data_IF_833691816803
#
_entry.id   IF_833691816803
#
_cell.length_a   1.000
_cell.length_b   1.000
_cell.length_c   1.000
_cell.angle_alpha   90.00
_cell.angle_beta   90.00
_cell.angle_gamma   90.00
#
_symmetry.space_group_name_H-M   'P 1'
#
loop_
_entity.id
_entity.type
_entity.pdbx_description
1 polymer ?
#
# COMPACT_ATOMS: atom_id res chain seq x y z
N UNK A 1 26.05 -19.94 6.47
CA UNK A 1 26.44 -19.98 5.94
C UNK A 1 26.52 -19.77 6.03
N UNK A 2 26.21 -19.52 5.87
CA UNK A 2 25.93 -19.39 5.60
C UNK A 2 26.18 -18.88 5.33
N UNK A 3 25.88 -18.95 5.26
CA UNK A 3 25.94 -18.72 4.55
C UNK A 3 25.62 -18.37 4.25
N UNK A 4 24.97 -18.31 4.52
CA UNK A 4 25.26 -17.97 3.93
C UNK A 4 25.36 -17.60 3.61
N UNK A 5 24.85 -16.63 3.42
CA UNK A 5 25.32 -16.59 3.14
C UNK A 5 25.74 -15.93 2.56
N UNK A 6 25.73 -15.97 2.57
CA UNK A 6 26.11 -15.73 2.21
C UNK A 6 25.34 -15.33 2.04
N UNK A 7 25.70 -15.81 2.03
CA UNK A 7 25.31 -15.06 1.94
C UNK A 7 25.40 -14.46 1.87
N UNK A 8 25.29 -13.87 2.41
CA UNK A 8 25.31 -13.19 1.80
C UNK A 8 24.76 -12.67 2.39
N UNK A 9 24.58 -12.85 2.16
CA UNK A 9 24.36 -11.99 1.65
C UNK A 9 23.59 -12.01 2.22
N UNK A 10 23.55 -12.31 2.35
CA UNK A 10 22.34 -12.05 2.86
C UNK A 10 21.93 -11.30 2.86
N UNK A 11 22.09 -11.77 3.00
CA UNK A 11 21.88 -11.47 3.11
C UNK A 11 21.42 -10.76 2.56
N UNK A 12 21.55 -10.69 2.23
CA UNK A 12 21.23 -10.20 2.00
C UNK A 12 20.00 -10.34 2.55
N UNK A 13 19.65 -9.85 3.35
CA UNK A 13 18.33 -9.76 3.56
C UNK A 13 17.37 -8.73 2.82
N UNK A 14 16.32 -8.82 2.13
CA UNK A 14 15.82 -8.08 1.61
C UNK A 14 14.95 -7.17 2.81
N UNK A 15 14.93 -5.81 2.48
CA UNK A 15 14.38 -4.61 3.05
C UNK A 15 12.94 -4.53 2.46
N UNK A 16 11.81 -5.22 3.59
CA UNK A 16 10.58 -4.19 2.99
C UNK A 16 9.97 -3.26 4.25
N UNK A 17 9.17 -2.54 3.10
CA UNK A 17 8.58 -1.35 3.70
C UNK A 17 7.06 -1.52 3.24
N UNK A 18 6.62 -1.50 4.81
CA UNK A 18 4.62 -1.42 4.90
C UNK A 18 4.49 -0.03 4.57
N UNK A 19 3.25 0.07 3.39
CA UNK A 19 3.34 1.77 3.62
C UNK A 19 1.83 1.12 3.03
N UNK A 20 1.58 2.11 4.36
CA UNK A 20 -0.92 2.66 4.27
C UNK A 20 -1.19 3.47 4.06
N UNK A 21 -2.58 3.93 3.28
CA UNK A 21 -3.17 5.08 3.58
C UNK A 21 -4.32 4.63 4.11
N UNK A 22 -4.94 5.16 5.51
CA UNK A 22 -5.89 4.58 6.37
C UNK A 22 -7.33 5.76 6.54
N UNK A 23 -8.11 5.71 6.11
CA UNK A 23 -8.97 6.70 6.17
C UNK A 23 -9.65 6.61 8.15
N UNK A 24 -9.96 5.34 8.18
CA UNK A 24 -10.95 4.91 9.48
C UNK A 24 -9.98 4.27 10.70
N UNK A 25 -9.18 3.67 10.12
CA UNK A 25 -8.35 3.13 11.16
C UNK A 25 -8.06 1.58 10.98
N UNK A 26 -8.74 1.07 9.93
CA UNK A 26 -8.75 -0.55 9.91
C UNK A 26 -7.62 -0.72 9.00
N UNK A 27 -7.74 -0.37 8.02
CA UNK A 27 -6.30 -0.47 7.05
C UNK A 27 -5.09 -0.18 7.55
N UNK A 28 -5.07 0.99 8.14
CA UNK A 28 -4.00 0.93 9.50
C UNK A 28 -3.22 -0.24 10.35
N UNK A 29 -4.26 -0.91 11.10
CA UNK A 29 -4.26 -1.71 11.85
C UNK A 29 -3.65 -3.20 11.34
N UNK A 30 -3.99 -3.07 10.12
CA UNK A 30 -3.62 -4.32 9.36
C UNK A 30 -2.15 -4.13 8.34
N UNK A 31 -2.10 -3.40 8.57
CA UNK A 31 -0.43 -2.83 7.78
C UNK A 31 0.48 -2.93 8.81
N UNK A 32 -0.39 -2.33 10.23
CA UNK A 32 0.88 -2.66 11.55
C UNK A 32 1.05 -4.02 11.62
N UNK A 33 0.13 -4.97 11.40
CA UNK A 33 0.30 -6.02 11.60
C UNK A 33 1.03 -6.62 10.75
N UNK A 34 1.11 -6.51 9.68
CA UNK A 34 1.85 -6.96 8.66
C UNK A 34 3.16 -6.46 8.64
N UNK A 35 3.45 -5.25 9.43
CA UNK A 35 4.91 -5.02 9.61
C UNK A 35 5.50 -5.50 10.61
N UNK A 36 5.12 -5.70 11.69
CA UNK A 36 5.37 -6.45 12.82
C UNK A 36 5.89 -7.54 12.73
N UNK A 37 4.67 -8.77 12.03
CA UNK A 37 5.20 -10.04 11.63
C UNK A 37 6.41 -10.54 10.77
N UNK A 38 6.37 -9.60 9.65
CA UNK A 38 7.00 -9.17 8.56
C UNK A 38 8.42 -9.06 9.10
N UNK A 39 8.52 -7.95 10.12
CA UNK A 39 10.04 -7.44 10.34
C UNK A 39 10.30 -6.15 9.37
N UNK A 40 9.18 -5.72 9.13
CA UNK A 40 9.15 -4.95 8.48
C UNK A 40 9.10 -2.98 8.55
N UNK A 41 9.29 -2.38 8.19
CA UNK A 41 9.60 -0.80 8.76
C UNK A 41 8.27 -0.52 8.22
N UNK A 42 7.32 0.42 8.93
CA UNK A 42 6.08 1.07 8.58
C UNK A 42 5.99 2.25 8.26
N UNK A 43 5.49 2.94 7.63
CA UNK A 43 5.36 4.44 6.86
C UNK A 43 3.29 4.66 6.40
N UNK A 44 2.58 5.39 7.59
CA UNK A 44 2.06 6.25 6.88
C UNK A 44 1.52 6.84 5.91
N UNK A 45 1.04 6.67 4.92
CA UNK A 45 0.78 7.77 4.13
C UNK A 45 -0.53 8.53 4.84
N UNK A 46 -0.08 9.90 4.51
CA UNK A 46 -0.95 10.98 5.35
C UNK A 46 -1.44 11.65 4.01
N UNK A 47 -2.58 12.55 4.16
CA UNK A 47 -2.77 12.93 3.28
C UNK A 47 -2.40 14.83 4.28
N UNK A 48 -2.02 15.86 3.42
CA UNK A 48 -1.62 17.13 4.34
C UNK A 48 -2.55 17.30 4.76
N UNK A 49 -4.25 17.35 4.09
CA UNK A 49 -5.25 18.03 4.13
C UNK A 49 -5.92 16.37 5.46
N UNK A 50 -6.58 16.05 6.40
CA UNK A 50 -7.10 15.19 6.57
C UNK A 50 -8.03 14.84 6.41
N UNK A 51 -8.87 13.73 5.66
CA UNK A 51 -10.26 13.69 5.74
C UNK A 51 -11.09 13.05 6.64
N UNK A 52 -11.90 14.02 6.72
CA UNK A 52 -13.17 14.10 7.99
C UNK A 52 -13.99 13.16 7.08
N UNK A 53 -15.01 13.29 8.38
CA UNK A 53 -15.87 12.18 8.47
C UNK A 53 -16.97 12.63 6.96
N UNK A 54 -17.33 14.04 6.91
CA UNK A 54 -18.23 14.79 6.23
C UNK A 54 -17.47 14.22 4.62
N UNK A 55 -16.01 14.40 4.67
CA UNK A 55 -14.69 13.93 3.14
C UNK A 55 -15.25 12.43 2.69
N UNK A 56 -15.50 12.11 3.66
CA UNK A 56 -15.81 10.25 3.21
C UNK A 56 -17.22 9.81 3.13
N UNK A 57 -18.25 10.56 3.19
CA UNK A 57 -19.49 10.30 2.67
C UNK A 57 -19.48 10.46 1.29
N UNK A 58 -19.63 8.72 1.32
CA UNK A 58 -19.70 8.44 -0.79
C UNK A 58 -20.95 8.62 -1.10
N UNK A 59 -21.67 8.52 -0.21
CA UNK A 59 -23.56 8.75 -0.73
C UNK A 59 -23.46 10.49 -1.31
N UNK A 60 -22.67 10.90 -0.36
CA UNK A 60 -23.05 12.54 -1.43
C UNK A 60 -21.92 12.45 -2.49
N UNK A 61 -22.27 12.67 -3.45
CA UNK A 61 -21.51 13.40 -5.08
C UNK A 61 -20.37 14.06 -4.33
N UNK A 62 -20.92 15.55 -3.96
CA UNK A 62 -19.85 17.01 -3.20
C UNK A 62 -18.96 16.14 -2.47
N UNK A 63 -19.08 14.97 -1.42
CA UNK A 63 -17.98 14.79 -1.03
C UNK A 63 -16.71 15.16 -1.58
N UNK A 64 -15.80 15.36 -0.65
CA UNK A 64 -14.38 14.99 -1.20
C UNK A 64 -13.85 14.06 -1.72
N UNK A 65 -13.82 12.78 -1.41
CA UNK A 65 -13.85 11.29 -1.80
C UNK A 65 -14.56 11.33 -3.34
N UNK A 66 -15.72 11.50 -3.30
CA UNK A 66 -16.52 11.42 -4.14
C UNK A 66 -16.18 12.41 -5.37
N UNK A 67 -15.54 13.33 -5.38
CA UNK A 67 -14.98 14.13 -5.60
C UNK A 67 -13.43 13.73 -6.61
N UNK A 68 -13.09 13.29 -5.95
CA UNK A 68 -11.74 12.75 -6.12
C UNK A 68 -11.42 11.41 -6.95
N UNK A 69 -12.83 10.76 -6.13
CA UNK A 69 -12.73 9.70 -7.15
C UNK A 69 -13.49 9.67 -8.35
N UNK A 70 -14.42 10.83 -8.95
CA UNK A 70 -14.57 11.15 -10.08
C UNK A 70 -13.61 11.62 -11.22
N UNK A 71 -12.53 12.38 -10.30
CA UNK A 71 -11.78 12.83 -11.39
C UNK A 71 -10.12 11.60 -11.58
N UNK A 72 -9.94 11.55 -12.56
CA UNK A 72 -8.46 10.47 -12.66
C UNK A 72 -7.59 11.15 -12.36
N UNK A 73 -7.34 12.83 -12.51
CA UNK A 73 -6.04 13.27 -12.33
C UNK A 73 -5.99 13.77 -11.16
N UNK A 74 -6.98 13.49 -10.17
CA UNK A 74 -7.33 14.23 -8.17
C UNK A 74 -5.61 13.42 -7.89
N UNK A 75 -4.90 14.26 -7.24
CA UNK A 75 -3.52 13.87 -6.62
C UNK A 75 -3.53 14.55 -5.40
N UNK A 76 -4.40 13.88 -4.08
CA UNK A 76 -4.03 14.92 -3.05
C UNK A 76 -2.43 14.44 -2.44
N UNK A 77 -2.39 15.65 -2.15
CA UNK A 77 -0.98 15.93 -1.33
C UNK A 77 -1.01 14.88 -0.50
N UNK A 78 0.85 14.62 -0.15
CA UNK A 78 1.10 13.63 0.82
C UNK A 78 1.93 14.57 1.79
N UNK A 79 1.32 14.43 3.36
CA UNK A 79 2.47 14.83 4.29
C UNK A 79 3.73 13.96 4.28
N UNK A 80 5.03 14.97 4.21
CA UNK A 80 6.18 14.41 4.37
C UNK A 80 6.87 14.10 3.40
N UNK A 81 8.06 14.07 2.93
CA UNK A 81 9.10 13.62 2.10
C UNK A 81 10.22 12.55 2.57
N UNK A 82 10.01 12.45 4.18
CA UNK A 82 11.44 11.64 4.24
C UNK A 82 11.38 10.38 3.91
N UNK A 83 10.87 9.59 3.33
CA UNK A 83 10.80 8.26 3.06
C UNK A 83 12.09 7.86 1.74
N UNK A 84 13.31 7.37 2.15
CA UNK A 84 14.05 7.24 1.40
C UNK A 84 13.60 5.39 1.03
N UNK A 85 13.57 5.30 -0.36
CA UNK A 85 12.73 4.58 -0.94
C UNK A 85 13.35 3.73 -1.30
N UNK A 86 14.96 4.18 -2.03
CA UNK A 86 16.37 3.30 -2.20
C UNK A 86 16.82 2.31 -1.06
N UNK A 87 16.46 2.47 0.30
CA UNK A 87 16.57 1.45 1.23
C UNK A 87 15.69 -0.08 1.42
N UNK A 88 14.86 0.27 -0.16
CA UNK A 88 13.62 -0.69 0.25
C UNK A 88 13.79 -1.51 -0.86
N UNK A 89 13.91 -3.00 -1.01
CA UNK A 89 13.62 -3.89 -2.75
C UNK A 89 12.47 -4.02 -2.77
N UNK A 90 11.07 -4.49 -1.42
CA UNK A 90 10.16 -4.69 -1.51
C UNK A 90 9.07 -3.25 -0.79
N UNK A 91 7.98 -3.43 -1.31
CA UNK A 91 6.95 -2.40 -0.81
C UNK A 91 5.85 -3.17 -1.12
N UNK A 92 4.95 -3.14 0.77
CA UNK A 92 3.62 -3.95 0.74
C UNK A 92 3.21 -2.31 0.54
N UNK A 93 1.54 -1.96 -0.12
CA UNK A 93 1.28 -1.35 -0.03
C UNK A 93 -0.44 -1.47 0.20
N UNK A 94 -1.27 -1.06 1.25
CA UNK A 94 -2.12 -1.44 1.76
C UNK A 94 -2.89 0.10 1.36
N UNK A 95 -4.36 -0.39 0.98
CA UNK A 95 -5.58 0.89 0.89
C UNK A 95 -6.80 0.57 1.56
N UNK A 96 -7.75 1.28 1.32
CA UNK A 96 -9.12 0.72 1.67
C UNK A 96 -9.63 0.70 -0.23
N UNK A 97 -10.68 -0.24 -0.20
CA UNK A 97 -11.59 0.45 -1.31
C UNK A 97 -12.21 1.38 -1.61
N UNK A 98 -12.21 2.21 -2.74
CA UNK A 98 -13.12 2.96 -2.62
C UNK A 98 -14.02 3.01 -4.45
N UNK A 99 -14.81 2.63 -4.84
CA UNK A 99 -15.34 2.64 -5.92
C UNK A 99 -14.97 1.25 -6.69
N UNK A 100 -14.23 0.26 -6.12
CA UNK A 100 -13.90 -0.55 -6.74
C UNK A 100 -11.86 -0.79 -6.92
N UNK A 101 -11.67 0.57 -6.35
CA UNK A 101 -10.30 0.95 -6.70
C UNK A 101 -9.66 1.47 -5.73
N UNK A 102 -8.17 1.70 -5.67
CA UNK A 102 -7.75 2.40 -4.60
C UNK A 102 -7.88 3.44 -4.73
N UNK A 103 -7.80 4.30 -3.41
CA UNK A 103 -7.71 6.12 -3.66
C UNK A 103 -6.92 7.11 -3.99
N UNK A 104 -7.14 7.82 -4.73
CA UNK A 104 -6.34 8.99 -5.68
C UNK A 104 -4.75 8.82 -4.37
N UNK A 105 -4.77 8.95 -3.79
CA UNK A 105 -3.90 9.23 -2.94
C UNK A 105 -2.27 8.30 -3.10
N UNK A 106 -3.23 7.00 -3.05
CA UNK A 106 -2.12 5.80 -3.82
C UNK A 106 -1.44 6.12 -4.72
N UNK A 107 -1.71 6.59 -5.87
CA UNK A 107 -1.71 7.02 -7.04
C UNK A 107 -0.48 8.21 -7.01
N UNK A 108 -0.97 9.42 -6.39
CA UNK A 108 0.24 9.95 -5.55
C UNK A 108 1.63 9.55 -5.31
N UNK A 109 1.22 8.32 -4.15
CA UNK A 109 2.33 7.59 -3.51
C UNK A 109 3.35 7.17 -4.96
N UNK A 110 2.70 6.49 -5.57
CA UNK A 110 3.24 5.55 -6.16
C UNK A 110 4.05 6.49 -7.32
N UNK A 111 3.03 7.66 -7.64
CA UNK A 111 4.22 8.57 -8.51
C UNK A 111 5.50 9.93 -7.95
N UNK A 112 4.75 9.45 -6.67
CA UNK A 112 6.44 10.30 -5.80
C UNK A 112 7.58 9.98 -5.63
N UNK A 113 7.57 8.22 -5.89
CA UNK A 113 9.29 7.79 -5.55
C UNK A 113 9.37 6.69 -6.81
N UNK A 114 10.63 6.53 -6.91
CA UNK A 114 11.33 5.77 -8.07
C UNK A 114 11.09 3.87 -6.98
N UNK A 115 10.33 3.38 -8.10
CA UNK A 115 9.81 1.67 -7.67
C UNK A 115 11.03 0.99 -8.38
N UNK A 116 11.97 1.06 -9.48
CA UNK A 116 12.06 0.11 -10.47
C UNK A 116 13.33 -0.27 -9.57
N UNK A 117 13.05 -1.64 -10.04
CA UNK A 117 14.04 -2.79 -9.93
C UNK A 117 13.28 -3.30 -8.21
N UNK A 118 12.31 -2.82 -7.93
CA UNK A 118 11.48 -3.31 -6.69
C UNK A 118 10.26 -3.75 -7.18
N UNK A 119 10.08 -4.87 -5.92
CA UNK A 119 8.65 -5.81 -5.82
C UNK A 119 7.46 -4.86 -4.71
N UNK A 120 6.34 -4.66 -5.71
CA UNK A 120 5.05 -4.06 -5.14
C UNK A 120 4.19 -5.15 -5.06
N UNK A 121 3.76 -5.18 -3.60
CA UNK A 121 2.91 -6.19 -3.14
C UNK A 121 1.42 -5.44 -2.56
N UNK A 122 0.27 -5.41 -3.20
CA UNK A 122 -0.59 -4.01 -2.95
C UNK A 122 -1.62 -5.45 -1.59
N UNK A 123 -2.53 -5.02 -0.71
CA UNK A 123 -3.44 -5.32 0.09
C UNK A 123 -4.34 -4.53 -0.17
N UNK A 124 -5.23 -4.80 0.50
CA UNK A 124 -6.80 -3.83 0.50
C UNK A 124 -7.51 -4.44 1.84
N UNK A 125 -8.31 -3.41 2.24
CA UNK A 125 -9.08 -3.65 2.98
C UNK A 125 -10.85 -2.95 2.38
N UNK A 126 -12.12 -3.68 2.12
CA UNK A 126 -12.85 -3.65 1.72
C UNK A 126 -14.25 -4.26 2.32
N UNK A 127 -15.21 -3.77 2.31
CA UNK A 127 -16.20 -4.01 2.83
C UNK A 127 -17.06 -5.15 2.37
N UNK A 128 -16.85 -5.48 1.04
CA UNK A 128 -17.46 -6.85 0.54
C UNK A 128 -16.78 -7.01 -1.11
N UNK A 129 -16.41 -5.79 -1.76
CA UNK A 129 -15.69 -5.69 -3.14
C UNK A 129 -14.36 -6.40 -3.40
N UNK A 130 -13.78 -7.32 -2.42
CA UNK A 130 -12.71 -7.61 -2.54
C UNK A 130 -11.61 -6.51 -3.43
N UNK A 131 -10.08 -6.88 -4.18
CA UNK A 131 -9.87 -6.26 -4.50
C UNK A 131 -10.02 -5.59 -5.72
N UNK A 132 -11.01 -5.97 -6.48
CA UNK A 132 -11.93 -5.11 -7.48
C UNK A 132 -10.25 -4.84 -8.63
N UNK A 133 -10.46 -3.85 -9.51
CA UNK A 133 -9.54 -3.63 -10.64
C UNK A 133 -7.96 -3.06 -9.88
N UNK A 134 -8.24 -2.53 -8.89
CA UNK A 134 -7.28 -1.65 -8.07
C UNK A 134 -5.76 -2.90 -8.30
N UNK A 135 -6.15 -4.26 -8.40
CA UNK A 135 -4.96 -5.09 -8.52
C UNK A 135 -4.07 -4.76 -9.82
N UNK A 136 -4.51 -4.19 -10.78
CA UNK A 136 -4.12 -3.69 -12.15
C UNK A 136 -4.00 -1.94 -12.35
N UNK A 137 -4.69 -1.75 -11.62
CA UNK A 137 -5.01 -0.27 -12.19
C UNK A 137 -4.03 0.35 -11.94
N UNK A 138 -3.29 0.26 -10.62
CA UNK A 138 -2.36 1.09 -10.20
C UNK A 138 -0.80 0.82 -11.27
N UNK A 139 -0.80 -0.41 -11.66
CA UNK A 139 0.75 -0.54 -12.46
C UNK A 139 0.62 0.29 -13.21
N UNK A 140 -0.37 1.39 -14.26
CA UNK A 140 0.04 2.53 -15.16
C UNK A 140 0.84 3.53 -14.33
N UNK A 141 1.10 3.73 -12.94
CA UNK A 141 1.45 5.07 -12.04
C UNK A 141 2.81 4.82 -11.83
N UNK A 142 3.48 3.71 -12.18
CA UNK A 142 4.76 3.67 -11.70
C UNK A 142 5.66 3.46 -12.81
N UNK A 143 6.38 3.65 -13.75
CA UNK A 143 7.30 3.56 -14.53
C UNK A 143 8.60 2.31 -14.38
N UNK A 144 9.62 2.16 -15.36
CA UNK A 144 10.60 0.94 -15.15
C UNK A 144 10.47 -0.30 -14.92
N UNK A 145 11.34 -1.09 -14.16
CA UNK A 145 10.88 -2.54 -14.08
C UNK A 145 10.66 -2.75 -12.96
N UNK A 146 9.34 -3.50 -12.62
CA UNK A 146 8.63 -3.09 -11.99
C UNK A 146 8.07 -4.67 -11.56
N UNK A 147 8.51 -5.38 -10.15
CA UNK A 147 7.85 -6.69 -10.54
C UNK A 147 6.58 -6.82 -9.05
N UNK A 148 5.34 -6.67 -9.65
CA UNK A 148 4.00 -6.58 -8.99
C UNK A 148 3.50 -8.15 -8.55
N UNK A 149 3.29 -8.28 -7.50
CA UNK A 149 2.76 -9.20 -6.66
C UNK A 149 1.10 -9.34 -6.78
N UNK A 150 0.24 -10.57 -7.13
CA UNK A 150 -1.38 -9.94 -7.09
C UNK A 150 -1.71 -9.91 -5.86
N UNK A 151 -2.65 -9.02 -5.98
CA UNK A 151 -2.97 -7.97 -4.50
C UNK A 151 -4.08 -8.64 -4.02
N UNK A 152 -3.81 -8.64 -2.69
CA UNK A 152 -4.52 -9.73 -1.72
C UNK A 152 -5.78 -8.31 -0.79
N UNK A 153 -7.40 -9.34 -0.17
CA UNK A 153 -7.66 -8.20 0.44
C UNK A 153 -7.69 -8.97 1.85
N UNK A 154 -6.90 -7.89 2.87
CA UNK A 154 -6.85 -8.58 4.21
C UNK A 154 -7.47 -7.65 5.02
N UNK A 155 -9.06 -7.57 5.41
CA UNK A 155 -9.44 -6.75 6.53
C UNK A 155 -9.14 -7.27 7.81
N UNK A 156 -8.13 -7.84 8.93
CA UNK A 156 -8.56 -7.73 10.04
C UNK A 156 -7.09 -8.36 9.92
N UNK A 157 -6.59 -7.64 11.07
CA UNK A 157 -5.21 -8.20 11.96
C UNK A 157 -4.84 -10.18 11.79
N UNK A 158 -5.36 -10.51 11.77
CA UNK A 158 -5.21 -11.92 11.87
C UNK A 158 -3.94 -12.56 11.63
N UNK A 159 -2.74 -13.11 13.08
CA UNK A 159 -1.71 -13.15 12.65
C UNK A 159 -1.46 -14.34 11.88
N UNK A 160 -2.38 -15.64 11.52
CA UNK A 160 -2.21 -16.66 11.12
C UNK A 160 -2.55 -16.57 9.49
N UNK A 161 -3.10 -15.74 9.24
CA UNK A 161 -3.70 -15.30 7.72
C UNK A 161 -2.96 -14.94 6.83
N UNK A 162 -1.97 -13.81 8.01
CA UNK A 162 -0.75 -12.93 7.77
C UNK A 162 0.26 -13.53 7.06
N UNK A 163 0.65 -14.14 8.44
CA UNK A 163 2.26 -15.30 8.37
C UNK A 163 2.20 -15.86 6.49
N UNK A 164 0.48 -16.73 6.36
CA UNK A 164 0.38 -17.77 5.19
C UNK A 164 0.60 -16.72 4.30
N UNK A 165 0.02 -15.56 4.10
CA UNK A 165 0.00 -14.66 2.94
C UNK A 165 1.70 -14.06 2.60
N UNK A 166 2.17 -13.80 3.54
CA UNK A 166 3.51 -13.51 3.68
C UNK A 166 4.27 -14.67 2.73
N UNK A 167 4.18 -15.64 3.02
CA UNK A 167 5.11 -16.31 2.75
C UNK A 167 4.57 -17.14 1.16
N UNK A 168 3.81 -16.43 0.70
CA UNK A 168 2.94 -16.29 -1.08
C UNK A 168 4.07 -15.85 -1.29
N UNK A 169 3.89 -14.66 -0.83
CA UNK A 169 3.76 -13.08 -1.55
C UNK A 169 5.63 -12.81 -1.58
N UNK A 170 6.07 -12.98 -0.74
CA UNK A 170 7.54 -12.44 -0.21
C UNK A 170 8.78 -13.22 -0.73
#
# INVERSE_FOLDING_TARGET
>A
MEHILAKGEKQMAKKVLVAVFSASGVTKKVGEAIARIAGADFYEIKPVEPYTRADLNWMNKNSRSSVEMNDPSARPAIAGNDLDMAAYDTVIIGFPIWWGVAPRIIETFLESYDFSGRKIIPFCTSGGSGVGRSDTALHKNVTGDVQWAKGSQINRPNEKAIRRWLEEVL
#
